data_IF_280177196477
#
_entry.id   IF_280177196477
#
_cell.length_a   1.000
_cell.length_b   1.000
_cell.length_c   1.000
_cell.angle_alpha   90.00
_cell.angle_beta   90.00
_cell.angle_gamma   90.00
#
_symmetry.space_group_name_H-M   'P 1'
#
loop_
_entity.id
_entity.type
_entity.pdbx_description
1 polymer ?
#
# COMPACT_ATOMS: atom_id res chain seq x y z
N UNK A 1 12.40 2.04 13.10
CA UNK A 1 11.39 2.49 11.64
C UNK A 1 10.96 0.80 11.50
N UNK A 2 9.43 0.04 11.80
CA UNK A 2 8.87 -0.61 11.18
C UNK A 2 9.19 -0.88 9.59
N UNK A 3 9.92 -1.82 9.24
CA UNK A 3 10.06 -2.21 7.32
C UNK A 3 8.31 -2.20 7.33
N UNK A 4 7.83 -1.15 5.88
CA UNK A 4 6.74 -1.70 5.87
C UNK A 4 7.03 -2.05 4.13
N UNK A 5 5.93 -3.25 4.57
CA UNK A 5 6.15 -4.64 3.45
C UNK A 5 5.88 -3.93 1.94
N UNK A 6 6.55 -4.55 0.56
CA UNK A 6 6.57 -3.59 -0.65
C UNK A 6 5.65 -5.18 -1.32
N UNK A 7 4.90 -5.02 -2.04
CA UNK A 7 3.82 -6.01 -2.88
C UNK A 7 3.80 -5.52 -3.92
N UNK A 8 4.06 -6.87 -4.97
CA UNK A 8 3.85 -6.56 -6.10
C UNK A 8 2.60 -7.20 -6.84
N UNK A 9 2.38 -6.08 -8.25
CA UNK A 9 0.99 -6.15 -8.67
C UNK A 9 0.86 -6.80 -10.17
N UNK A 10 0.25 -7.71 -10.41
CA UNK A 10 0.18 -7.64 -11.75
C UNK A 10 -0.80 -7.15 -12.43
N UNK A 11 -0.68 -6.17 -13.43
CA UNK A 11 -1.36 -5.60 -14.21
C UNK A 11 -1.54 -5.86 -15.58
N UNK A 12 -2.13 -5.82 -16.32
CA UNK A 12 -2.59 -6.34 -17.89
C UNK A 12 -0.97 -5.71 -18.60
N UNK A 13 -0.59 -4.48 -18.38
CA UNK A 13 0.40 -3.61 -18.98
C UNK A 13 1.82 -4.04 -18.01
N UNK A 14 2.20 -5.06 -17.35
CA UNK A 14 3.57 -5.45 -16.42
C UNK A 14 2.67 -5.60 -15.36
N UNK A 15 4.30 -5.49 -14.39
CA UNK A 15 4.13 -5.29 -12.90
C UNK A 15 4.32 -4.26 -12.35
N UNK A 16 3.84 -3.79 -11.40
CA UNK A 16 4.39 -2.30 -10.75
C UNK A 16 4.35 -2.72 -9.27
N UNK A 17 5.22 -2.66 -8.47
CA UNK A 17 5.62 -2.63 -7.17
C UNK A 17 4.87 -1.42 -6.41
N UNK A 18 4.43 -1.63 -5.15
CA UNK A 18 4.26 -0.34 -4.26
C UNK A 18 4.01 -1.04 -2.90
N UNK A 19 4.28 0.14 -2.03
CA UNK A 19 3.97 -0.46 -0.80
C UNK A 19 2.65 -0.48 -0.41
N UNK A 20 2.79 -1.44 0.75
CA UNK A 20 1.34 -2.43 1.40
C UNK A 20 0.09 -0.73 1.63
N UNK A 21 0.48 0.43 1.79
CA UNK A 21 -0.08 1.41 2.22
C UNK A 21 -1.14 1.81 0.79
N UNK A 22 0.10 2.10 -0.17
CA UNK A 22 -0.14 2.48 -1.52
C UNK A 22 -1.32 1.65 -1.88
N UNK A 23 -0.99 0.55 -2.08
CA UNK A 23 -1.75 -0.73 -2.43
C UNK A 23 -3.21 -0.57 -2.07
N UNK A 24 -3.25 -0.28 -1.12
CA UNK A 24 -4.71 -0.47 0.05
C UNK A 24 -5.19 1.32 -0.39
N UNK A 25 -4.53 2.34 -0.26
CA UNK A 25 -5.47 3.65 -0.62
C UNK A 25 -5.97 3.55 -2.39
N UNK A 26 -5.10 2.52 -2.88
CA UNK A 26 -5.58 2.01 -4.40
C UNK A 26 -7.48 1.57 -4.73
N UNK A 27 -7.70 0.66 -3.45
CA UNK A 27 -8.70 0.04 -3.32
C UNK A 27 -9.91 1.43 -2.31
N UNK A 28 -9.50 2.16 -1.91
CA UNK A 28 -9.76 3.45 -0.97
C UNK A 28 -9.88 2.59 0.17
N UNK A 29 -8.97 2.11 0.91
CA UNK A 29 -8.81 2.03 1.83
C UNK A 29 -7.68 2.70 2.59
N UNK A 30 -8.26 3.57 3.75
CA UNK A 30 -6.87 4.27 4.83
C UNK A 30 -7.36 3.51 5.78
N UNK A 31 -5.47 3.46 6.57
CA UNK A 31 -5.75 3.20 7.60
C UNK A 31 -5.05 3.79 8.47
N UNK A 32 -5.70 4.22 9.66
CA UNK A 32 -5.99 5.24 10.59
C UNK A 32 -4.56 4.57 12.07
N UNK A 33 -3.34 4.53 12.16
CA UNK A 33 -2.25 3.94 12.77
C UNK A 33 -2.47 4.11 13.85
N UNK A 34 -2.06 5.66 14.05
CA UNK A 34 -1.83 6.75 14.87
C UNK A 34 -2.75 7.38 15.81
N UNK A 35 -2.11 7.76 17.15
CA UNK A 35 -3.55 8.43 17.65
C UNK A 35 -3.97 9.88 16.87
N UNK A 36 -5.21 10.45 17.41
CA UNK A 36 -5.91 11.43 16.71
C UNK A 36 -5.53 12.82 17.80
N UNK A 37 -4.75 13.23 17.24
CA UNK A 37 -4.40 14.70 17.98
C UNK A 37 -5.65 16.06 17.83
#
# INVERSE_FOLDING_TARGET
>A
MSLVPYVIEQTNRGERSYDIYSRLLNDRIVMLTEEVN
#
